data_IF_077801574225
#
_entry.id   IF_077801574225
#
_cell.length_a   1.000
_cell.length_b   1.000
_cell.length_c   1.000
_cell.angle_alpha   90.00
_cell.angle_beta   90.00
_cell.angle_gamma   90.00
#
_symmetry.space_group_name_H-M   'P 1'
#
loop_
_entity.id
_entity.type
_entity.pdbx_description
1 polymer ?
#
# COMPACT_ATOMS: atom_id res chain seq x y z
N UNK A 1 -49.89 17.93 -59.98
CA UNK A 1 -50.03 17.46 -58.58
C UNK A 1 -49.37 15.63 -58.43
N UNK A 2 -48.23 16.34 -58.25
CA UNK A 2 -47.25 14.82 -57.83
C UNK A 2 -45.71 15.40 -57.37
N UNK A 3 -45.51 16.38 -56.92
CA UNK A 3 -44.06 16.35 -56.02
C UNK A 3 -43.74 16.30 -54.48
N UNK A 4 -44.75 16.05 -53.67
CA UNK A 4 -44.64 16.93 -52.50
C UNK A 4 -44.30 14.99 -51.96
N UNK A 5 -45.12 14.13 -52.75
CA UNK A 5 -45.30 12.59 -51.67
C UNK A 5 -43.66 11.84 -51.45
N UNK A 6 -42.94 12.45 -52.55
CA UNK A 6 -41.64 11.77 -52.60
C UNK A 6 -40.54 11.97 -52.00
N UNK A 7 -40.54 13.62 -51.28
CA UNK A 7 -39.82 13.95 -50.43
C UNK A 7 -40.38 14.06 -48.83
N UNK A 8 -41.35 12.89 -48.63
CA UNK A 8 -40.99 12.59 -47.11
C UNK A 8 -41.04 11.28 -47.33
N UNK A 9 -40.72 10.39 -48.19
CA UNK A 9 -40.82 9.11 -48.35
C UNK A 9 -38.83 9.13 -48.28
N UNK A 10 -38.38 9.93 -49.04
CA UNK A 10 -36.88 9.59 -48.98
C UNK A 10 -36.18 9.88 -47.86
N UNK A 11 -37.64 11.19 -46.93
CA UNK A 11 -36.19 11.93 -45.71
C UNK A 11 -36.71 10.70 -44.54
N UNK A 12 -37.83 9.61 -44.84
CA UNK A 12 -38.07 8.69 -43.82
C UNK A 12 -37.28 7.67 -43.95
N UNK A 13 -36.79 7.44 -45.02
CA UNK A 13 -35.56 6.23 -45.56
C UNK A 13 -34.34 6.60 -45.39
N UNK A 14 -34.00 7.82 -45.24
CA UNK A 14 -32.57 8.23 -44.96
C UNK A 14 -32.57 8.41 -43.53
N UNK A 15 -33.63 8.55 -42.35
CA UNK A 15 -33.05 8.76 -40.67
C UNK A 15 -33.11 7.20 -40.37
N UNK A 16 -33.74 6.92 -40.90
CA UNK A 16 -33.78 4.97 -40.40
C UNK A 16 -33.01 4.07 -41.08
N UNK A 17 -31.84 4.53 -42.41
CA UNK A 17 -30.30 4.10 -42.22
C UNK A 17 -29.47 4.65 -41.24
N UNK A 18 -29.59 5.87 -40.87
CA UNK A 18 -28.93 6.62 -40.28
C UNK A 18 -29.46 6.06 -38.80
N UNK A 19 -30.32 5.30 -37.98
CA UNK A 19 -30.31 5.03 -36.88
C UNK A 19 -30.24 3.65 -36.95
N UNK A 20 -29.86 2.79 -37.98
CA UNK A 20 -29.30 1.56 -38.24
C UNK A 20 -27.90 1.33 -38.25
N UNK A 21 -27.30 2.67 -38.74
CA UNK A 21 -25.83 2.66 -39.16
C UNK A 21 -25.34 2.97 -37.39
N UNK A 22 -26.28 3.93 -37.04
CA UNK A 22 -25.83 4.20 -35.45
C UNK A 22 -26.17 2.88 -34.75
N UNK A 23 -26.78 2.02 -34.56
CA UNK A 23 -27.62 0.70 -33.46
C UNK A 23 -26.16 -0.35 -34.19
N UNK A 24 -25.55 -0.09 -35.14
CA UNK A 24 -24.14 -1.08 -35.49
C UNK A 24 -22.98 -0.46 -34.98
N UNK A 25 -22.92 1.10 -34.75
CA UNK A 25 -21.45 1.61 -34.26
C UNK A 25 -21.86 1.20 -32.95
N UNK A 26 -23.09 1.00 -31.85
CA UNK A 26 -23.32 1.21 -30.59
C UNK A 26 -23.22 -0.11 -30.29
N UNK A 27 -23.66 -1.34 -30.98
CA UNK A 27 -23.12 -2.42 -30.77
C UNK A 27 -22.09 -2.80 -30.75
N UNK A 28 -21.28 -2.43 -32.35
CA UNK A 28 -19.60 -2.11 -31.72
C UNK A 28 -18.78 -2.04 -30.32
N UNK A 29 -19.52 -0.94 -30.20
CA UNK A 29 -18.93 -0.24 -29.08
C UNK A 29 -18.93 -0.93 -27.83
N UNK A 30 -20.22 -1.70 -28.05
CA UNK A 30 -20.70 -2.51 -26.63
C UNK A 30 -19.89 -3.52 -26.79
N UNK A 31 -19.62 -4.07 -28.19
CA UNK A 31 -18.98 -5.04 -27.80
C UNK A 31 -16.98 -5.08 -27.48
N UNK A 32 -16.77 -4.12 -27.86
CA UNK A 32 -15.22 -4.06 -27.23
C UNK A 32 -15.57 -3.55 -25.58
N UNK A 33 -16.81 -2.90 -25.32
CA UNK A 33 -16.10 -2.65 -23.90
C UNK A 33 -16.65 -3.56 -23.14
N UNK A 34 -17.09 -4.87 -23.45
CA UNK A 34 -16.90 -6.26 -22.93
C UNK A 34 -15.60 -6.53 -22.76
N UNK A 35 -15.35 -7.00 -24.46
CA UNK A 35 -13.93 -7.43 -24.56
C UNK A 35 -12.64 -6.98 -23.51
N UNK A 36 -12.58 -5.64 -23.27
CA UNK A 36 -12.08 -4.55 -22.54
C UNK A 36 -11.80 -5.31 -21.24
N UNK A 37 -13.38 -5.23 -20.37
CA UNK A 37 -13.70 -5.72 -19.48
C UNK A 37 -13.29 -7.05 -19.03
N UNK A 38 -13.30 -8.09 -20.19
CA UNK A 38 -12.72 -9.16 -19.75
C UNK A 38 -11.47 -9.40 -19.66
N UNK A 39 -10.45 -8.57 -20.41
CA UNK A 39 -9.44 -8.25 -20.56
C UNK A 39 -8.98 -7.81 -19.03
N UNK A 40 -9.86 -7.09 -18.46
CA UNK A 40 -9.42 -6.48 -17.09
C UNK A 40 -9.22 -7.37 -16.22
N UNK A 41 -10.59 -8.46 -15.76
CA UNK A 41 -10.62 -9.23 -15.45
C UNK A 41 -9.35 -10.64 -15.80
N UNK A 42 -9.26 -10.67 -16.71
CA UNK A 42 -8.16 -11.56 -16.98
C UNK A 42 -6.99 -11.25 -16.04
N UNK A 43 -6.45 -9.92 -16.04
CA UNK A 43 -5.54 -8.94 -15.76
C UNK A 43 -5.18 -9.17 -14.31
N UNK A 44 -6.49 -9.41 -13.73
CA UNK A 44 -6.73 -9.53 -12.13
C UNK A 44 -6.94 -7.68 -11.43
N UNK A 45 -7.11 -6.70 -12.28
CA UNK A 45 -7.02 -5.25 -12.36
C UNK A 45 -8.50 -5.05 -10.85
N UNK A 46 -7.96 -4.45 -9.87
CA UNK A 46 -8.70 -4.46 -9.17
C UNK A 46 -9.34 -2.77 -9.34
N UNK A 47 -10.73 -2.40 -8.78
CA UNK A 47 -11.10 -1.12 -8.99
C UNK A 47 -10.92 -0.56 -7.20
N UNK A 48 -10.24 0.74 -7.27
CA UNK A 48 -10.23 1.13 -5.77
C UNK A 48 -11.39 2.07 -5.64
N UNK A 49 -11.95 2.18 -4.83
CA UNK A 49 -12.72 3.02 -4.12
C UNK A 49 -11.47 3.71 -3.54
N UNK A 50 -11.62 5.12 -3.57
CA UNK A 50 -10.37 5.99 -3.12
C UNK A 50 -11.06 6.30 -1.55
N UNK A 51 -12.91 6.92 -1.54
CA UNK A 51 -12.95 7.22 -0.35
C UNK A 51 -13.11 5.53 0.94
N UNK A 52 -13.27 4.77 0.22
CA UNK A 52 -13.05 3.22 1.09
C UNK A 52 -11.70 3.09 1.42
N UNK A 53 -10.65 3.55 0.49
CA UNK A 53 -9.00 3.44 1.00
C UNK A 53 -8.74 4.46 1.98
N UNK A 54 -9.39 5.39 1.39
CA UNK A 54 -8.89 6.35 2.64
C UNK A 54 -9.62 6.38 4.21
N UNK A 55 -10.51 5.96 3.92
CA UNK A 55 -11.21 5.68 5.70
C UNK A 55 -10.81 4.38 5.94
N UNK A 56 -10.02 3.41 5.23
CA UNK A 56 -9.78 1.81 5.57
C UNK A 56 -7.98 2.14 6.28
N UNK A 57 -7.46 3.47 5.82
CA UNK A 57 -6.31 4.03 5.96
C UNK A 57 -6.06 5.07 7.10
N UNK A 58 -6.76 5.66 7.08
CA UNK A 58 -7.41 6.18 8.82
C UNK A 58 -7.52 5.20 10.01
N UNK A 59 -8.29 4.19 10.07
CA UNK A 59 -8.67 3.14 10.74
C UNK A 59 -7.54 2.81 10.95
N UNK A 60 -7.01 1.77 9.91
CA UNK A 60 -5.43 1.55 10.19
C UNK A 60 -4.73 2.14 11.05
N UNK A 61 -4.61 3.83 10.67
CA UNK A 61 -3.26 4.79 11.64
C UNK A 61 -3.92 4.78 12.72
N UNK A 62 -4.90 4.53 13.24
CA UNK A 62 -5.51 4.41 14.34
C UNK A 62 -5.52 3.51 15.27
N UNK A 63 -5.00 2.01 14.38
CA UNK A 63 -4.81 1.09 15.00
C UNK A 63 -3.22 1.08 15.00
N UNK A 64 -2.20 1.47 14.16
CA UNK A 64 -1.27 2.07 14.74
C UNK A 64 -0.75 2.74 15.81
N UNK A 65 -1.55 4.07 16.15
CA UNK A 65 -1.29 4.72 17.31
C UNK A 65 -2.12 4.19 18.73
N UNK A 66 -2.95 3.34 18.70
CA UNK A 66 -3.25 2.48 19.60
C UNK A 66 -2.33 1.77 19.83
N UNK A 67 -1.49 0.85 19.15
CA UNK A 67 -0.49 0.17 19.67
C UNK A 67 0.54 0.87 20.08
N UNK A 68 1.38 1.86 19.39
CA UNK A 68 2.42 2.62 20.02
C UNK A 68 1.87 3.13 21.12
N UNK A 69 0.79 3.89 21.46
CA UNK A 69 0.60 4.31 22.79
C UNK A 69 0.90 3.06 23.81
N UNK A 70 0.24 1.74 23.36
CA UNK A 70 0.16 1.03 24.73
C UNK A 70 1.24 0.61 25.09
N UNK A 71 2.12 0.98 24.63
CA UNK A 71 3.69 0.22 24.66
C UNK A 71 4.93 1.87 24.95
N UNK A 72 4.51 2.58 24.56
CA UNK A 72 5.25 3.76 24.49
C UNK A 72 5.05 5.43 25.01
N UNK A 73 3.81 4.87 25.26
CA UNK A 73 3.12 6.23 26.70
C UNK A 73 2.83 5.53 27.82
N UNK A 74 3.98 5.06 28.62
CA UNK A 74 3.93 3.93 29.52
C UNK A 74 4.77 4.75 30.09
N UNK A 75 4.77 4.57 31.60
CA UNK A 75 6.13 4.52 32.71
C UNK A 75 7.35 3.83 32.57
N UNK A 76 8.67 4.45 32.05
CA UNK A 76 9.92 3.00 32.31
C UNK A 76 9.79 2.56 33.68
N UNK A 77 10.71 1.01 33.47
CA UNK A 77 10.82 0.49 34.84
C UNK A 77 11.89 1.41 35.73
N UNK A 78 11.92 1.82 37.04
CA UNK A 78 12.56 2.29 37.98
C UNK A 78 13.92 2.10 38.41
N UNK A 79 13.65 0.37 37.82
CA UNK A 79 15.26 -0.67 37.52
C UNK A 79 16.15 0.28 36.71
N UNK A 80 15.73 0.48 35.68
CA UNK A 80 16.56 0.91 34.65
C UNK A 80 17.36 2.44 34.54
N UNK A 81 18.66 2.73 34.45
CA UNK A 81 19.05 3.99 35.13
C UNK A 81 19.22 4.62 32.94
N UNK A 82 18.80 6.11 33.22
CA UNK A 82 19.21 6.97 32.42
C UNK A 82 19.82 6.54 31.52
N UNK A 83 20.92 5.87 31.87
CA UNK A 83 22.71 6.05 30.89
C UNK A 83 22.27 4.68 30.52
N UNK A 84 22.13 3.89 31.04
CA UNK A 84 22.03 2.32 30.29
C UNK A 84 20.56 1.89 29.04
N UNK A 85 20.11 3.09 29.33
CA UNK A 85 18.19 3.40 28.39
C UNK A 85 19.08 3.63 27.28
N UNK A 86 20.01 4.92 27.31
CA UNK A 86 20.55 5.59 26.57
C UNK A 86 21.47 4.30 25.52
N UNK A 87 22.41 3.75 26.43
CA UNK A 87 23.21 3.26 26.07
C UNK A 87 22.52 2.35 24.66
N UNK A 88 21.60 1.45 25.46
CA UNK A 88 20.67 0.52 24.54
C UNK A 88 20.20 1.24 23.66
N UNK A 89 19.50 2.33 23.41
CA UNK A 89 18.94 3.12 22.42
C UNK A 89 20.22 3.18 21.15
N UNK A 90 21.73 4.09 21.49
CA UNK A 90 22.19 3.75 20.55
C UNK A 90 22.58 3.08 20.09
N UNK A 91 23.00 1.75 20.71
CA UNK A 91 23.31 0.08 20.21
C UNK A 91 21.92 -0.23 19.38
N UNK A 92 21.13 0.10 19.55
CA UNK A 92 19.73 -0.52 18.87
C UNK A 92 19.69 0.32 17.15
N UNK A 93 20.68 1.70 17.40
CA UNK A 93 20.26 2.45 16.37
C UNK A 93 19.12 3.44 15.86
N UNK A 94 18.33 3.42 17.41
CA UNK A 94 17.23 4.52 17.24
C UNK A 94 17.83 6.03 17.08
N UNK A 95 18.72 6.26 17.91
CA UNK A 95 19.34 7.69 16.79
C UNK A 95 19.69 7.68 15.78
N UNK A 96 19.44 7.24 14.91
CA UNK A 96 20.05 6.50 13.58
C UNK A 96 18.51 7.71 12.83
N UNK A 97 17.09 6.94 13.20
CA UNK A 97 15.91 6.77 13.01
C UNK A 97 14.92 8.13 13.85
N UNK A 98 15.30 7.96 14.82
CA UNK A 98 14.20 9.16 15.79
C UNK A 98 15.15 10.26 15.85
N UNK A 99 14.99 11.39 16.12
CA UNK A 99 15.38 12.65 16.40
C UNK A 99 16.45 13.00 17.70
N UNK A 100 17.60 13.30 17.28
CA UNK A 100 18.82 13.15 17.97
C UNK A 100 18.52 13.49 19.65
N UNK A 101 17.57 14.02 19.97
CA UNK A 101 17.70 14.70 21.56
C UNK A 101 15.91 14.05 22.03
N UNK A 102 15.53 13.28 22.10
CA UNK A 102 14.67 12.66 22.74
C UNK A 102 14.97 12.60 24.16
N UNK A 103 14.32 13.31 24.86
CA UNK A 103 14.77 13.36 26.72
C UNK A 103 13.91 11.83 26.92
N UNK A 104 14.47 11.26 27.41
CA UNK A 104 14.37 9.92 28.16
C UNK A 104 13.66 10.34 29.47
N UNK A 105 12.63 10.07 29.58
CA UNK A 105 11.79 10.16 31.26
C UNK A 105 10.56 9.74 31.60
N UNK A 106 10.53 9.70 32.51
CA UNK A 106 8.75 9.96 32.80
C UNK A 106 8.11 10.51 32.77
N UNK A 107 8.65 11.80 32.19
CA UNK A 107 7.84 12.93 32.61
C UNK A 107 6.53 12.83 31.11
N UNK A 108 5.74 13.47 31.41
CA UNK A 108 4.34 13.35 29.83
C UNK A 108 4.82 14.03 29.07
N UNK A 109 6.06 14.91 28.78
CA UNK A 109 5.86 15.48 27.54
C UNK A 109 7.20 14.35 26.61
N UNK A 110 8.33 13.86 27.66
CA UNK A 110 9.20 12.63 27.25
C UNK A 110 8.32 11.20 26.79
N UNK A 111 7.12 10.96 27.50
CA UNK A 111 6.29 9.82 26.71
C UNK A 111 5.87 10.03 25.87
N UNK A 112 5.41 11.87 25.33
CA UNK A 112 4.55 11.92 23.74
C UNK A 112 5.55 11.95 22.80
N UNK A 113 6.74 12.26 23.01
CA UNK A 113 8.18 12.21 22.20
C UNK A 113 8.54 10.68 22.02
N UNK A 114 8.24 9.86 22.84
CA UNK A 114 8.85 8.55 22.83
C UNK A 114 7.62 7.54 21.95
N UNK A 115 6.40 8.11 22.22
CA UNK A 115 4.94 7.99 21.47
C UNK A 115 5.21 7.83 19.87
N UNK A 116 5.37 9.31 19.57
CA UNK A 116 5.90 10.40 18.17
C UNK A 116 6.91 9.59 17.40
N UNK A 117 7.94 9.12 18.38
CA UNK A 117 9.00 8.45 17.30
C UNK A 117 9.10 7.18 17.27
N UNK A 118 7.78 6.01 18.28
CA UNK A 118 7.66 4.97 17.72
C UNK A 118 6.88 4.81 16.71
N UNK A 119 6.10 5.76 16.45
CA UNK A 119 5.10 6.05 15.42
C UNK A 119 5.55 6.21 14.48
N UNK A 120 6.66 7.08 14.01
CA UNK A 120 7.52 7.74 13.28
C UNK A 120 8.31 6.57 12.37
N UNK A 121 9.00 5.82 13.68
CA UNK A 121 9.80 4.37 13.24
C UNK A 121 8.87 3.16 12.69
N UNK A 122 7.87 2.79 12.57
CA UNK A 122 6.98 2.07 12.70
C UNK A 122 6.57 2.67 10.96
N UNK A 123 5.83 4.05 10.75
CA UNK A 123 5.39 4.61 9.81
C UNK A 123 6.67 4.32 8.79
N UNK A 124 7.82 4.58 8.73
CA UNK A 124 8.96 4.46 7.93
C UNK A 124 9.04 3.27 7.71
N UNK A 125 8.87 2.32 8.85
CA UNK A 125 9.28 0.57 8.05
C UNK A 125 7.77 0.01 7.08
N UNK A 126 6.44 0.82 7.15
CA UNK A 126 5.67 0.31 6.44
C UNK A 126 5.73 0.57 5.29
N UNK A 127 5.70 2.31 5.45
CA UNK A 127 6.40 2.95 3.88
C UNK A 127 7.35 2.56 2.64
N UNK A 128 8.69 1.23 3.67
CA UNK A 128 9.79 1.05 3.35
C UNK A 128 9.74 -0.55 2.69
N UNK A 129 8.86 -1.37 3.55
CA UNK A 129 8.95 -2.40 3.78
C UNK A 129 7.62 -3.50 3.00
N UNK A 130 6.41 -2.90 4.05
CA UNK A 130 5.10 -3.57 3.59
C UNK A 130 4.00 -2.91 2.49
N UNK A 131 4.11 -1.38 2.04
CA UNK A 131 3.51 -0.43 1.34
C UNK A 131 4.37 -0.57 -0.23
N UNK A 132 4.62 -1.79 -0.74
CA UNK A 132 5.51 -1.78 -1.90
C UNK A 132 4.44 -1.85 -2.65
N UNK A 133 5.20 -1.67 -4.35
CA UNK A 133 4.18 -2.04 -5.44
C UNK A 133 4.27 -3.79 -5.77
N UNK A 134 5.19 -4.82 -4.91
CA UNK A 134 5.27 -5.90 -5.08
C UNK A 134 6.60 -6.61 -4.20
N UNK A 135 6.05 -7.72 -3.43
CA UNK A 135 7.41 -8.20 -2.88
C UNK A 135 8.86 -8.84 -3.26
N UNK A 136 8.34 -9.00 -4.78
CA UNK A 136 9.39 -10.23 -5.40
C UNK A 136 9.97 -9.25 -6.92
N UNK A 137 11.51 -9.34 -6.74
CA UNK A 137 12.89 -10.14 -6.96
C UNK A 137 12.81 -10.24 -4.99
N UNK A 138 13.70 -10.93 -4.45
CA UNK A 138 14.22 -10.77 -3.17
C UNK A 138 15.45 -10.33 -3.28
N UNK A 139 15.82 -10.22 -4.25
CA UNK A 139 17.53 -9.40 -4.51
C UNK A 139 17.13 -7.94 -4.30
N UNK A 140 18.35 -7.29 -3.74
CA UNK A 140 18.29 -5.77 -3.96
C UNK A 140 18.15 -5.58 -5.45
N UNK A 141 19.55 -6.49 -5.92
CA UNK A 141 19.45 -5.63 -7.58
C UNK A 141 18.59 -5.93 -8.80
N UNK A 142 17.85 -7.40 -8.24
CA UNK A 142 17.02 -7.79 -9.41
C UNK A 142 15.29 -6.91 -9.18
N UNK A 143 15.23 -6.29 -7.94
CA UNK A 143 14.59 -5.35 -7.14
C UNK A 143 14.70 -3.94 -7.84
N UNK A 144 15.52 -3.40 -8.01
CA UNK A 144 16.08 -2.19 -8.24
C UNK A 144 15.94 -2.18 -9.85
N UNK A 145 16.59 -3.16 -10.75
CA UNK A 145 16.11 -3.53 -12.29
C UNK A 145 14.66 -3.43 -12.31
N UNK A 146 13.60 -4.12 -11.53
CA UNK A 146 12.41 -4.37 -12.12
C UNK A 146 11.72 -2.51 -11.23
N UNK A 147 12.26 -1.72 -10.75
CA UNK A 147 11.68 -0.40 -9.89
C UNK A 147 12.09 0.07 -11.40
N UNK A 148 13.13 0.36 -11.97
CA UNK A 148 13.49 0.85 -13.06
C UNK A 148 12.89 0.43 -14.08
N UNK A 149 12.36 -0.50 -14.54
CA UNK A 149 11.39 -0.61 -15.60
C UNK A 149 10.24 -0.60 -15.27
N UNK A 150 9.47 -0.25 -14.04
CA UNK A 150 8.48 0.43 -13.98
C UNK A 150 8.31 1.91 -14.06
N UNK A 151 9.45 2.18 -13.59
CA UNK A 151 9.38 4.11 -13.28
C UNK A 151 9.36 4.11 -15.27
N UNK A 152 10.45 3.81 -16.16
CA UNK A 152 10.13 3.98 -17.11
C UNK A 152 8.98 3.28 -18.10
N UNK A 153 8.20 2.58 -17.76
CA UNK A 153 6.87 2.10 -18.25
C UNK A 153 6.00 2.76 -18.01
N UNK A 154 5.65 3.76 -16.35
CA UNK A 154 4.60 4.73 -15.97
C UNK A 154 5.01 5.82 -16.52
N UNK A 155 6.47 6.48 -17.19
CA UNK A 155 6.66 7.39 -18.13
C UNK A 155 6.28 7.77 -19.36
N UNK A 156 6.10 6.60 -19.67
CA UNK A 156 6.07 6.48 -21.05
C UNK A 156 4.42 6.54 -21.45
N UNK A 157 3.63 5.07 -20.80
CA UNK A 157 2.30 4.96 -20.56
C UNK A 157 2.05 3.80 -19.61
N UNK A 158 1.10 5.00 -18.14
CA UNK A 158 1.06 4.16 -16.91
C UNK A 158 -0.38 2.49 -17.66
N UNK A 159 -0.97 2.54 -18.64
CA UNK A 159 -1.27 1.38 -18.56
C UNK A 159 -0.52 0.08 -18.74
N UNK A 160 0.50 0.54 -19.81
CA UNK A 160 1.57 -1.12 -19.82
C UNK A 160 2.12 -0.94 -18.63
N UNK A 161 2.48 -0.04 -17.75
CA UNK A 161 2.91 -0.35 -16.09
C UNK A 161 2.35 -1.23 -15.22
N UNK A 162 0.68 -0.87 -15.87
CA UNK A 162 -0.19 -1.27 -14.80
C UNK A 162 -0.05 -2.69 -15.05
N UNK A 163 -0.32 -3.05 -16.36
CA UNK A 163 0.06 -4.73 -17.20
C UNK A 163 1.41 -5.46 -16.43
N UNK A 164 2.66 -4.27 -16.90
CA UNK A 164 3.19 -5.43 -16.56
C UNK A 164 3.36 -5.64 -14.97
N UNK A 165 3.26 -5.01 -14.41
CA UNK A 165 3.10 -5.20 -12.94
C UNK A 165 1.90 -6.45 -12.06
N UNK A 166 0.74 -6.29 -12.97
CA UNK A 166 -0.26 -7.43 -12.84
C UNK A 166 0.51 -8.70 -13.51
N UNK A 167 0.58 -8.81 -14.47
CA UNK A 167 1.87 -9.89 -14.87
C UNK A 167 3.12 -10.38 -14.06
N UNK A 168 3.37 -9.65 -13.41
CA UNK A 168 4.37 -9.96 -12.35
C UNK A 168 3.71 -10.38 -11.53
N UNK A 169 2.80 -9.98 -10.80
CA UNK A 169 2.09 -10.56 -9.30
C UNK A 169 1.41 -11.98 -9.55
N UNK A 170 0.81 -12.17 -11.21
CA UNK A 170 0.45 -13.28 -11.08
C UNK A 170 1.29 -14.48 -11.68
N UNK A 171 2.46 -14.43 -12.23
CA UNK A 171 3.83 -14.96 -12.21
C UNK A 171 4.34 -15.58 -11.18
N UNK A 172 4.14 -14.96 -9.76
CA UNK A 172 4.62 -14.72 -8.65
C UNK A 172 4.07 -15.25 -7.65
N UNK A 173 2.99 -15.76 -7.66
CA UNK A 173 1.69 -15.76 -6.53
C UNK A 173 2.17 -16.85 -5.74
N UNK A 174 2.68 -17.69 -6.19
CA UNK A 174 3.24 -19.15 -5.35
C UNK A 174 4.38 -18.59 -4.27
N UNK A 175 5.23 -17.81 -4.90
CA UNK A 175 6.53 -17.70 -3.99
C UNK A 175 6.20 -16.23 -3.20
N UNK A 176 5.22 -14.98 -3.81
CA UNK A 176 4.33 -13.90 -3.02
C UNK A 176 4.45 -14.37 -1.25
N UNK A 177 3.02 -15.02 -1.39
CA UNK A 177 3.12 -15.78 0.20
C UNK A 177 4.31 -16.25 1.29
N UNK A 178 5.38 -16.56 0.73
CA UNK A 178 6.12 -16.90 1.27
C UNK A 178 7.53 -15.56 1.45
N UNK A 179 7.26 -14.39 0.96
CA UNK A 179 7.91 -13.56 0.90
C UNK A 179 7.42 -12.67 1.28
N UNK A 180 5.95 -12.39 1.65
CA UNK A 180 5.23 -11.48 2.33
C UNK A 180 5.51 -11.66 3.72
N UNK A 181 5.44 -13.39 4.31
CA UNK A 181 5.99 -13.94 4.97
C UNK A 181 7.41 -13.55 5.86
N UNK A 182 8.14 -13.54 5.26
CA UNK A 182 9.62 -13.15 5.16
C UNK A 182 9.85 -11.56 5.46
N UNK A 183 9.22 -11.07 4.32
CA UNK A 183 9.32 -9.50 5.20
C UNK A 183 8.22 -8.70 6.27
N UNK A 184 7.30 -9.89 6.72
CA UNK A 184 6.47 -9.13 7.93
C UNK A 184 7.49 -9.45 9.18
N UNK A 185 8.00 -10.73 9.14
CA UNK A 185 9.04 -11.42 9.97
C UNK A 185 10.28 -10.11 10.28
N UNK A 186 11.00 -9.96 9.25
CA UNK A 186 12.32 -9.29 9.09
C UNK A 186 11.92 -7.95 9.87
N UNK A 187 10.22 -7.06 9.26
CA UNK A 187 10.16 -5.69 9.61
C UNK A 187 9.80 -5.85 11.38
N UNK A 188 9.10 -7.17 11.61
CA UNK A 188 9.01 -7.26 13.51
C UNK A 188 10.46 -7.14 13.89
N UNK A 189 11.35 -7.85 13.28
CA UNK A 189 12.73 -7.98 13.69
C UNK A 189 13.37 -6.45 13.58
N UNK A 190 13.30 -5.39 12.68
CA UNK A 190 13.73 -4.52 12.37
C UNK A 190 12.98 -3.74 12.96
N UNK A 191 11.64 -3.11 13.84
CA UNK A 191 11.19 -2.61 14.48
C UNK A 191 11.54 -2.77 16.15
N UNK A 192 11.47 -3.85 16.39
CA UNK A 192 11.49 -4.70 17.62
C UNK A 192 13.25 -4.30 18.17
N UNK A 193 14.06 -4.25 17.21
CA UNK A 193 15.66 -4.32 17.83
C UNK A 193 15.29 -2.90 17.49
N UNK A 194 14.85 -1.80 16.82
CA UNK A 194 15.24 -0.22 17.15
C UNK A 194 14.33 0.13 18.39
N UNK A 195 13.17 -0.14 18.39
CA UNK A 195 12.45 0.46 20.21
C UNK A 195 12.14 -0.58 20.73
N UNK A 196 12.75 -2.04 20.80
CA UNK A 196 12.77 -2.80 21.78
C UNK A 196 13.46 -2.47 23.41
N UNK A 197 14.52 -1.35 23.53
CA UNK A 197 14.69 -0.97 24.67
C UNK A 197 13.75 -0.10 25.43
N UNK A 198 12.64 0.51 24.65
CA UNK A 198 11.81 1.57 25.04
C UNK A 198 10.94 0.76 25.58
N UNK A 199 10.45 -0.89 25.62
CA UNK A 199 9.46 -1.85 25.76
C UNK A 199 9.61 -2.50 27.08
N UNK A 200 8.88 -2.39 28.53
CA UNK A 200 9.07 -3.42 29.59
C UNK A 200 9.05 -4.84 29.22
N UNK A 201 10.62 -5.60 29.54
CA UNK A 201 10.69 -6.51 29.12
C UNK A 201 9.93 -7.42 29.67
N UNK A 202 8.77 -7.73 30.58
CA UNK A 202 7.42 -8.44 30.33
C UNK A 202 6.32 -8.34 29.34
N UNK A 203 6.56 -6.99 28.24
CA UNK A 203 5.56 -7.04 27.38
C UNK A 203 6.65 -6.92 26.01
N UNK A 204 7.62 -7.30 25.79
CA UNK A 204 8.37 -7.53 24.72
C UNK A 204 7.49 -8.65 23.70
N UNK A 205 7.12 -9.63 24.16
CA UNK A 205 6.69 -10.69 23.46
C UNK A 205 5.04 -10.12 23.29
N UNK A 206 4.60 -9.52 24.02
CA UNK A 206 3.14 -8.78 23.20
C UNK A 206 3.27 -7.88 22.38
N UNK A 207 4.42 -7.22 22.68
CA UNK A 207 4.58 -5.77 21.59
C UNK A 207 4.66 -6.58 20.09
N UNK A 208 5.65 -7.79 20.51
CA UNK A 208 6.25 -8.45 18.33
C UNK A 208 4.97 -9.11 18.27
N UNK A 209 4.16 -9.32 19.48
CA UNK A 209 2.63 -10.48 18.70
C UNK A 209 1.68 -8.93 17.94
N UNK A 210 1.45 -8.09 18.90
CA UNK A 210 0.59 -7.08 18.05
C UNK A 210 1.44 -6.19 17.08
N UNK A 211 2.17 -6.16 16.94
CA UNK A 211 2.78 -5.76 16.00
C UNK A 211 3.04 -6.59 14.57
N UNK A 212 3.14 -7.86 14.97
CA UNK A 212 3.02 -8.78 13.75
C UNK A 212 1.56 -9.11 13.36
N UNK A 213 0.59 -9.21 14.24
CA UNK A 213 -1.16 -8.69 13.32
C UNK A 213 -1.41 -7.35 13.00
N UNK A 214 -0.57 -6.20 13.00
CA UNK A 214 -0.54 -5.01 12.62
C UNK A 214 0.09 -5.05 11.30
N UNK A 215 0.82 -5.23 11.49
CA UNK A 215 2.07 -5.59 9.73
C UNK A 215 0.89 -6.55 8.70
N UNK A 216 0.41 -7.78 9.26
CA UNK A 216 -0.46 -8.24 8.28
C UNK A 216 -1.49 -7.86 8.18
N UNK A 217 -2.05 -6.96 8.86
CA UNK A 217 -3.61 -6.55 8.34
C UNK A 217 -3.11 -5.22 7.34
N UNK A 218 -2.06 -4.82 7.49
CA UNK A 218 -1.30 -3.74 6.37
C UNK A 218 -0.73 -4.34 4.82
N UNK A 219 -0.62 -5.28 5.16
CA UNK A 219 -0.52 -6.22 3.78
C UNK A 219 -1.59 -6.16 2.96
N UNK A 220 -2.56 -7.16 4.14
CA UNK A 220 -3.89 -7.47 3.22
C UNK A 220 -4.83 -6.42 3.10
N UNK A 221 -4.72 -5.38 3.58
CA UNK A 221 -5.20 -3.56 3.39
C UNK A 221 -4.60 -3.31 1.60
N UNK A 222 -3.28 -3.30 1.79
CA UNK A 222 -2.68 -2.98 1.01
C UNK A 222 -2.23 -3.76 -0.76
N UNK A 223 -2.75 -5.06 -0.48
CA UNK A 223 -2.96 -5.81 -1.78
C UNK A 223 -3.97 -5.31 -2.92
N UNK A 224 -4.83 -5.26 -3.03
CA UNK A 224 -5.70 -4.50 -3.57
C UNK A 224 -5.10 -2.59 -3.94
N UNK A 225 -4.16 -2.48 -3.86
CA UNK A 225 -3.37 -1.05 -3.96
C UNK A 225 -2.36 -2.06 -5.47
N UNK A 226 -2.07 -2.92 -4.61
CA UNK A 226 -0.98 -3.61 -5.24
C UNK A 226 -1.50 -4.06 -6.74
N UNK A 227 -2.67 -4.25 -7.05
CA UNK A 227 -3.72 -4.74 -7.77
C UNK A 227 -4.19 -3.57 -9.13
N UNK A 228 -4.12 -2.42 -8.52
CA UNK A 228 -4.76 -1.70 -8.79
C UNK A 228 -4.33 -0.84 -10.39
N UNK A 229 -5.22 0.02 -11.25
CA UNK A 229 -4.68 0.68 -12.27
C UNK A 229 -3.68 1.50 -12.79
N UNK A 230 -3.58 2.50 -10.85
CA UNK A 230 -3.02 3.36 -11.07
C UNK A 230 -1.80 3.16 -9.90
N UNK A 231 -0.57 3.20 -10.33
CA UNK A 231 0.72 3.30 -9.10
C UNK A 231 0.24 4.38 -8.29
N UNK A 232 0.23 4.25 -6.94
CA UNK A 232 0.14 4.95 -5.86
C UNK A 232 1.66 5.11 -5.89
N UNK A 233 2.16 6.77 -5.94
CA UNK A 233 3.56 6.62 -5.81
C UNK A 233 3.90 6.54 -4.18
N UNK A 234 5.72 6.12 -3.86
CA UNK A 234 5.77 6.94 -2.93
C UNK A 234 5.79 8.32 -2.75
N UNK A 235 5.20 8.44 -1.22
CA UNK A 235 5.75 10.12 -0.96
C UNK A 235 6.56 10.00 0.15
#
# INVERSE_FOLDING_TARGET
MGGEAVVFELQGCSRNKDLRSKERELSGALSELDSLQEEKKALGLQVLDYNELSAGFGTFMKSCHKLAKGFFFTQLPDSVTCDDLQDKLYQSGFTKVAPKRIPISNSLPSQFLRLAAAEKIIAQKLCTNIFRQYYLPETLADRQAMDSVLERLLRVNSRDEAIFRLQLLSAYKSKENRHVTSVVKSTIQEVATVLGPLVSPDLQGDFHSKLGKLLQEAVKFWSPVQRSAKRKARA
#
